data_IF_502163103967
#
_entry.id   IF_502163103967
#
_cell.length_a   1.000
_cell.length_b   1.000
_cell.length_c   1.000
_cell.angle_alpha   90.00
_cell.angle_beta   90.00
_cell.angle_gamma   90.00
#
_symmetry.space_group_name_H-M   'P 1'
#
loop_
_entity.id
_entity.type
_entity.pdbx_description
1 polymer ?
#
# COMPACT_ATOMS: atom_id res chain seq x y z
N UNK A 1 9.51 11.03 -6.93
CA UNK A 1 10.17 11.91 -6.43
C UNK A 1 10.63 11.33 -4.75
N UNK A 2 11.68 11.18 -4.56
CA UNK A 2 12.40 9.91 -3.60
C UNK A 2 11.91 10.47 -2.18
N UNK A 3 11.70 9.29 -1.45
CA UNK A 3 10.90 9.81 0.30
C UNK A 3 12.24 9.91 1.21
N UNK A 4 13.49 10.42 1.13
CA UNK A 4 14.51 11.14 1.82
C UNK A 4 14.34 12.36 1.88
N UNK A 5 13.35 13.25 0.57
CA UNK A 5 12.81 14.67 0.78
C UNK A 5 11.73 14.58 0.83
N UNK A 6 10.69 13.70 1.27
CA UNK A 6 9.54 13.71 1.81
C UNK A 6 9.13 13.84 3.26
N UNK A 7 10.40 12.78 3.75
CA UNK A 7 10.70 12.30 5.42
C UNK A 7 10.88 13.82 6.27
N UNK A 8 11.03 14.63 5.99
CA UNK A 8 10.61 15.42 6.69
C UNK A 8 9.31 16.44 6.74
N UNK A 9 8.67 16.33 6.12
CA UNK A 9 7.24 16.98 5.71
C UNK A 9 6.57 15.67 6.60
N UNK A 10 7.17 14.20 6.55
CA UNK A 10 5.76 13.16 7.12
C UNK A 10 5.98 12.42 7.74
N UNK A 11 7.92 12.93 9.07
CA UNK A 11 7.86 11.82 10.11
C UNK A 11 7.47 12.87 10.97
N UNK A 12 7.32 14.37 11.00
CA UNK A 12 6.69 15.24 12.45
C UNK A 12 5.36 14.79 12.48
N UNK A 13 4.76 14.12 11.67
CA UNK A 13 3.15 13.16 12.27
C UNK A 13 3.36 12.46 12.55
N UNK A 14 4.45 11.93 13.30
CA UNK A 14 4.54 10.89 14.13
C UNK A 14 3.59 8.84 13.76
N UNK A 15 3.46 8.80 12.95
CA UNK A 15 3.43 7.64 11.91
C UNK A 15 3.55 6.04 12.99
N UNK A 16 2.30 5.90 13.14
CA UNK A 16 2.56 4.29 13.76
C UNK A 16 3.20 3.69 12.74
N UNK A 17 2.93 3.23 11.72
CA UNK A 17 3.12 3.10 10.32
C UNK A 17 3.45 3.74 8.96
N UNK A 18 4.15 3.17 8.34
CA UNK A 18 4.30 4.26 6.93
C UNK A 18 4.46 3.06 5.87
N UNK A 19 3.49 3.47 4.65
CA UNK A 19 4.06 2.33 3.49
C UNK A 19 4.24 3.40 2.28
N UNK A 20 5.71 3.70 1.92
CA UNK A 20 6.24 4.47 1.14
C UNK A 20 6.56 3.88 -0.63
N UNK A 21 5.86 3.84 -1.16
CA UNK A 21 6.00 3.58 -2.54
C UNK A 21 7.04 4.52 -3.34
N UNK A 22 7.94 3.55 -3.61
CA UNK A 22 9.22 4.28 -4.74
C UNK A 22 10.06 4.97 -3.34
N UNK A 23 10.27 4.28 -2.79
CA UNK A 23 11.04 4.15 -1.32
C UNK A 23 12.49 3.92 -2.23
N UNK A 24 13.26 4.68 -1.85
CA UNK A 24 14.85 3.85 -1.73
C UNK A 24 14.79 2.89 -0.45
N UNK A 25 16.00 2.31 -0.83
CA UNK A 25 16.71 1.65 0.05
C UNK A 25 16.94 1.57 1.40
N UNK A 26 16.93 1.21 2.39
CA UNK A 26 16.79 1.55 4.03
C UNK A 26 18.51 2.31 4.33
N UNK A 27 19.53 1.62 3.59
CA UNK A 27 20.74 2.30 3.28
C UNK A 27 21.21 3.47 3.07
N UNK A 28 19.82 4.05 2.33
CA UNK A 28 20.38 5.02 1.61
C UNK A 28 19.35 6.86 1.88
N UNK A 29 18.63 6.13 3.46
CA UNK A 29 17.87 6.57 3.79
C UNK A 29 18.37 7.44 5.08
N UNK A 30 18.12 8.80 5.13
CA UNK A 30 19.07 9.65 6.30
C UNK A 30 17.72 10.18 6.87
N UNK A 31 17.36 9.73 8.16
CA UNK A 31 16.39 10.35 8.87
C UNK A 31 16.66 11.46 9.41
N UNK A 32 16.03 12.73 9.14
CA UNK A 32 15.91 14.08 9.92
C UNK A 32 16.23 13.56 10.89
N UNK A 33 17.00 14.45 11.88
CA UNK A 33 17.43 14.93 13.69
C UNK A 33 16.13 15.14 14.17
N UNK A 34 15.71 14.84 15.50
CA UNK A 34 14.35 14.85 16.14
C UNK A 34 13.25 14.71 15.53
N UNK A 35 13.37 13.40 14.41
CA UNK A 35 12.71 12.74 14.03
C UNK A 35 12.35 10.93 14.94
N UNK A 36 11.20 10.29 14.74
CA UNK A 36 11.33 9.14 15.14
C UNK A 36 12.21 8.08 14.28
N UNK A 37 12.84 7.06 14.64
CA UNK A 37 13.40 6.33 14.24
C UNK A 37 12.72 5.21 13.65
N UNK A 38 12.90 4.37 13.02
CA UNK A 38 11.73 3.17 12.59
C UNK A 38 12.58 2.09 12.97
N UNK A 39 11.24 1.39 14.31
CA UNK A 39 11.58 0.38 15.08
C UNK A 39 12.20 -0.84 14.16
N UNK A 40 10.78 -1.27 13.12
CA UNK A 40 11.40 -2.13 11.84
C UNK A 40 11.14 -2.08 10.20
N UNK A 41 11.94 -2.53 9.19
CA UNK A 41 11.49 -2.26 8.57
C UNK A 41 11.49 -3.18 7.20
N UNK A 42 10.77 -2.97 6.71
CA UNK A 42 10.22 -4.20 5.42
C UNK A 42 10.64 -2.98 4.16
N UNK A 43 11.44 -3.88 3.09
CA UNK A 43 11.67 -2.93 2.28
C UNK A 43 12.08 -4.19 0.80
N UNK A 44 10.69 -4.03 -0.42
CA UNK A 44 11.04 -4.87 -1.41
C UNK A 44 11.39 -4.28 -2.90
N UNK A 45 12.60 -4.59 -3.41
CA UNK A 45 12.55 -3.37 -4.68
C UNK A 45 13.88 -4.48 -5.54
N UNK A 46 13.81 -4.31 -6.78
CA UNK A 46 14.77 -4.71 -7.70
C UNK A 46 16.28 -4.28 -7.74
N UNK A 47 16.60 -2.91 -7.26
CA UNK A 47 17.49 -1.50 -7.12
C UNK A 47 17.26 -1.03 -6.33
N UNK A 48 18.50 -0.74 -5.64
CA UNK A 48 18.82 0.45 -4.19
C UNK A 48 17.86 1.90 -4.12
N UNK A 49 17.42 2.15 -5.59
CA UNK A 49 16.93 3.23 -5.60
C UNK A 49 15.57 3.34 -5.56
N UNK A 50 14.45 2.20 -5.71
CA UNK A 50 13.47 2.32 -5.95
C UNK A 50 12.26 1.23 -5.31
N UNK A 51 12.10 1.19 -4.53
CA UNK A 51 10.76 0.39 -4.18
C UNK A 51 10.29 0.22 -3.38
N UNK A 52 9.31 -0.56 -2.62
CA UNK A 52 8.28 -0.46 -1.72
C UNK A 52 8.83 -0.57 0.03
N UNK A 53 9.21 0.37 0.61
CA UNK A 53 9.66 0.59 1.81
C UNK A 53 8.28 0.47 2.96
N UNK A 54 7.84 -0.45 3.88
CA UNK A 54 7.31 -0.23 5.11
C UNK A 54 7.65 -0.06 6.37
N UNK A 55 7.82 0.98 7.12
CA UNK A 55 8.16 1.64 8.28
C UNK A 55 7.60 1.66 9.73
N UNK A 56 7.62 0.58 10.31
CA UNK A 56 7.08 1.08 11.98
C UNK A 56 7.59 1.68 13.23
N UNK A 57 6.96 2.02 14.07
CA UNK A 57 7.19 3.03 14.62
C UNK A 57 6.93 2.17 16.69
N UNK A 58 7.11 2.98 17.50
CA UNK A 58 5.94 2.61 18.45
C UNK A 58 5.99 1.39 18.92
N UNK A 59 7.45 0.11 18.95
CA UNK A 59 7.28 -1.35 19.03
C UNK A 59 5.88 -1.99 17.91
N UNK A 60 5.59 -1.62 16.94
CA UNK A 60 4.57 -1.90 16.16
C UNK A 60 6.12 -2.82 15.19
N UNK A 61 5.63 -4.39 14.86
CA UNK A 61 6.64 -5.36 14.68
C UNK A 61 6.16 -5.70 13.13
N UNK A 62 6.62 -5.51 12.31
CA UNK A 62 6.16 -6.44 11.17
C UNK A 62 7.03 -7.56 10.77
N UNK A 63 5.91 -8.59 9.67
CA UNK A 63 6.17 -9.96 9.24
C UNK A 63 6.03 -9.82 8.38
N UNK A 64 6.66 -10.04 6.86
CA UNK A 64 6.22 -10.68 5.64
C UNK A 64 5.28 -12.15 5.80
N UNK A 65 4.57 -12.22 5.50
CA UNK A 65 4.07 -13.29 5.47
C UNK A 65 4.69 -14.33 4.56
N UNK A 66 4.38 -15.62 4.56
CA UNK A 66 5.47 -16.77 3.71
C UNK A 66 4.41 -17.09 2.37
N UNK A 67 3.02 -16.52 2.79
CA UNK A 67 1.62 -16.64 1.48
C UNK A 67 2.57 -15.60 0.17
N UNK A 68 3.55 -15.03 0.75
CA UNK A 68 3.84 -13.65 -0.67
C UNK A 68 4.00 -14.49 -2.33
N UNK A 69 2.95 -13.92 -2.86
CA UNK A 69 3.54 -14.69 -3.88
C UNK A 69 4.45 -13.66 -4.99
N UNK A 70 5.76 -13.97 -5.09
CA UNK A 70 6.38 -13.45 -6.48
C UNK A 70 6.04 -12.44 -7.44
N UNK A 71 4.78 -13.24 -8.33
CA UNK A 71 4.38 -12.88 -9.22
C UNK A 71 3.76 -11.35 -8.94
N UNK A 72 3.20 -10.73 -7.33
CA UNK A 72 2.48 -10.00 -6.73
C UNK A 72 3.35 -9.20 -6.63
N UNK A 73 4.49 -8.97 -6.97
CA UNK A 73 6.15 -8.16 -6.26
C UNK A 73 6.13 -6.58 -5.65
N UNK A 74 4.97 -6.08 -6.00
CA UNK A 74 5.17 -4.40 -4.91
C UNK A 74 3.68 -4.71 -4.23
N UNK A 75 3.27 -5.88 -3.59
CA UNK A 75 1.77 -6.28 -2.80
C UNK A 75 2.13 -7.12 -2.54
N UNK A 76 2.87 -6.59 -0.52
CA UNK A 76 3.20 -7.42 0.61
C UNK A 76 2.76 -7.42 1.23
N UNK A 77 1.84 -8.71 1.69
CA UNK A 77 1.13 -9.05 2.79
C UNK A 77 2.07 -9.45 3.98
N UNK A 78 1.71 -8.66 4.88
CA UNK A 78 2.47 -8.25 6.40
C UNK A 78 1.44 -8.37 7.41
N UNK A 79 1.88 -9.58 8.16
CA UNK A 79 1.55 -9.55 9.57
C UNK A 79 2.29 -8.09 10.42
N UNK A 80 1.35 -7.62 10.88
CA UNK A 80 1.19 -6.28 12.34
C UNK A 80 1.17 -6.43 13.30
N UNK A 81 2.13 -6.44 14.25
CA UNK A 81 1.86 -7.01 15.84
C UNK A 81 1.92 -5.79 16.69
N UNK A 82 1.40 -5.57 17.75
CA UNK A 82 1.76 -4.60 19.04
C UNK A 82 0.95 -5.01 20.32
N UNK A 83 1.32 -5.52 21.71
CA UNK A 83 0.73 -6.25 22.70
C UNK A 83 0.02 -6.86 22.32
N UNK A 84 -1.71 -6.66 22.06
CA UNK A 84 -2.67 -7.21 21.75
C UNK A 84 -3.59 -6.69 20.44
N UNK A 85 -2.60 -6.31 19.76
CA UNK A 85 -3.18 -5.21 18.60
C UNK A 85 -2.08 -6.69 17.59
N UNK A 86 -3.43 -7.40 16.76
CA UNK A 86 -2.93 -7.98 15.51
C UNK A 86 -3.75 -7.78 13.86
N UNK A 87 -3.16 -7.31 13.27
CA UNK A 87 -3.90 -7.11 11.67
C UNK A 87 -2.87 -7.42 10.31
N UNK A 88 -3.24 -7.90 9.75
CA UNK A 88 -3.03 -7.85 8.12
C UNK A 88 -2.82 -6.38 7.07
N UNK A 89 -1.69 -5.83 6.98
CA UNK A 89 -1.08 -4.75 6.26
C UNK A 89 -0.66 -5.59 4.47
N UNK A 90 -1.95 -5.34 3.78
CA UNK A 90 -1.23 -5.46 1.98
C UNK A 90 -0.91 -4.11 2.18
N UNK A 91 0.58 -3.86 2.06
CA UNK A 91 1.64 -2.62 1.58
C UNK A 91 1.36 -2.91 -0.56
N UNK A 92 0.78 -1.90 -0.92
CA UNK A 92 0.73 -1.69 -2.00
C UNK A 92 1.77 -0.69 -3.01
N UNK A 93 2.10 -1.31 -3.84
CA UNK A 93 2.60 -0.16 -4.70
C UNK A 93 2.29 -0.61 -6.28
N UNK A 94 1.09 -0.29 -6.79
CA UNK A 94 0.74 -0.60 -8.51
C UNK A 94 1.67 0.00 -9.23
N UNK A 95 2.38 -0.75 -9.36
CA UNK A 95 3.31 -0.48 -10.51
C UNK A 95 4.30 -1.90 -11.76
N UNK A 96 3.32 -1.90 -12.71
CA UNK A 96 3.93 -3.02 -13.50
C UNK A 96 3.71 -2.50 -14.90
N UNK A 97 4.15 -1.77 -15.52
CA UNK A 97 3.64 -1.27 -17.03
C UNK A 97 3.55 -1.85 -17.75
N UNK A 98 4.22 -2.85 -18.11
CA UNK A 98 5.17 -4.42 -18.92
C UNK A 98 4.24 -5.46 -18.54
N UNK A 99 3.11 -5.57 -17.39
CA UNK A 99 2.05 -6.72 -17.61
C UNK A 99 1.51 -6.98 -18.64
N UNK A 100 1.89 -7.77 -19.56
CA UNK A 100 0.91 -8.16 -20.41
C UNK A 100 -0.54 -8.83 -20.20
N UNK A 101 -0.83 -9.05 -19.11
CA UNK A 101 -2.20 -9.48 -18.30
C UNK A 101 -2.89 -8.17 -17.83
N UNK A 102 -2.54 -6.67 -17.71
CA UNK A 102 -2.70 -5.65 -17.36
C UNK A 102 -1.80 -4.92 -16.58
N UNK A 103 -1.71 -3.69 -16.28
CA UNK A 103 -0.95 -2.87 -15.59
C UNK A 103 -1.75 -2.20 -14.33
N UNK A 104 -0.67 -1.81 -13.57
CA UNK A 104 -1.54 -0.88 -12.13
C UNK A 104 -2.48 -2.13 -11.56
N UNK A 105 -3.56 -1.02 -11.32
CA UNK A 105 -4.81 -1.50 -10.66
C UNK A 105 -5.30 -3.49 -11.31
N UNK A 106 -4.73 -3.78 -12.20
CA UNK A 106 -5.05 -4.98 -12.64
C UNK A 106 -4.39 -5.95 -11.96
N UNK A 107 -3.30 -5.62 -10.96
CA UNK A 107 -2.16 -6.25 -10.57
C UNK A 107 -2.74 -6.42 -9.17
N UNK A 108 -3.70 -5.17 -8.76
CA UNK A 108 -4.46 -5.17 -7.30
C UNK A 108 -5.15 -6.54 -7.39
N UNK A 109 -6.00 -6.37 -8.56
CA UNK A 109 -7.25 -7.33 -8.83
C UNK A 109 -6.70 -8.25 -8.49
N UNK A 110 -5.62 -8.86 -9.38
CA UNK A 110 -5.39 -10.28 -9.24
C UNK A 110 -4.74 -10.55 -8.25
N UNK A 111 -4.09 -9.60 -7.09
CA UNK A 111 -3.34 -10.01 -5.86
C UNK A 111 -4.79 -10.33 -5.02
N UNK A 112 -5.48 -9.54 -4.91
CA UNK A 112 -6.75 -9.91 -4.21
C UNK A 112 -7.45 -11.00 -4.02
N UNK A 113 -7.97 -11.10 -5.31
CA UNK A 113 -8.44 -12.66 -5.74
C UNK A 113 -7.68 -13.51 -5.29
N UNK A 114 -6.12 -13.47 -5.60
CA UNK A 114 -5.27 -14.29 -4.94
C UNK A 114 -5.32 -14.92 -3.33
N UNK A 115 -5.58 -13.27 -2.76
CA UNK A 115 -5.27 -13.49 -1.32
C UNK A 115 -6.61 -13.02 -0.77
N UNK A 116 -8.01 -13.69 -1.49
CA UNK A 116 -9.01 -13.75 -0.97
C UNK A 116 -9.73 -13.85 0.27
N UNK A 117 -8.46 -15.41 0.87
CA UNK A 117 -8.68 -16.08 2.06
C UNK A 117 -8.30 -15.30 3.08
N UNK A 118 -7.27 -14.44 2.86
CA UNK A 118 -6.16 -13.34 3.97
C UNK A 118 -7.01 -12.38 4.49
N UNK A 119 -7.65 -12.09 2.88
CA UNK A 119 -8.80 -10.78 3.01
C UNK A 119 -9.85 -10.55 4.07
N UNK A 120 -10.42 -11.91 3.74
CA UNK A 120 -11.63 -12.30 4.59
C UNK A 120 -11.50 -12.42 5.95
N UNK A 121 -10.06 -12.56 6.86
CA UNK A 121 -10.13 -12.16 7.63
C UNK A 121 -10.36 -10.75 8.53
N UNK A 122 -10.71 -10.81 9.48
CA UNK A 122 -11.36 -9.44 10.46
C UNK A 122 -9.62 -9.24 10.61
N UNK A 123 -9.77 -7.55 10.56
CA UNK A 123 -8.30 -6.86 10.67
C UNK A 123 -7.28 -6.96 9.43
N UNK A 124 -7.68 -6.74 8.37
CA UNK A 124 -7.15 -6.30 7.13
C UNK A 124 -7.57 -5.01 6.45
N UNK A 125 -6.07 -4.43 6.68
CA UNK A 125 -5.83 -2.96 6.05
C UNK A 125 -4.93 -2.86 4.59
N UNK A 126 -5.56 -2.03 3.72
CA UNK A 126 -4.58 -1.87 2.37
C UNK A 126 -4.33 -0.64 2.44
N UNK A 127 -2.90 -0.26 2.46
CA UNK A 127 -2.26 1.02 1.68
C UNK A 127 -1.80 1.01 1.18
N UNK A 128 -1.30 2.01 0.54
CA UNK A 128 -0.11 2.49 -0.54
C UNK A 128 -0.46 3.26 -2.14
N UNK A 129 0.04 2.90 -2.87
CA UNK A 129 -0.35 3.41 -4.09
C UNK A 129 -1.09 2.79 -5.50
N UNK A 130 -2.39 2.91 -5.46
CA UNK A 130 -2.98 1.70 -6.07
C UNK A 130 -2.74 2.14 -7.75
N UNK A 131 -2.34 3.28 -8.04
CA UNK A 131 -2.43 3.96 -9.50
C UNK A 131 -3.64 3.84 -10.08
N UNK A 132 -4.65 4.05 -9.29
CA UNK A 132 -5.60 4.00 -9.97
C UNK A 132 -7.00 4.89 -9.69
N UNK A 133 -7.56 5.34 -10.31
CA UNK A 133 -9.41 6.17 -10.14
C UNK A 133 -9.77 5.06 -10.99
N UNK A 134 -11.26 5.72 -10.87
CA UNK A 134 -12.60 5.10 -11.67
C UNK A 134 -12.57 6.02 -12.71
N UNK A 135 -11.76 7.26 -13.43
CA UNK A 135 -12.09 7.96 -14.35
C UNK A 135 -11.39 7.19 -15.76
N UNK A 136 -10.61 5.96 -15.09
CA UNK A 136 -9.67 5.67 -16.06
C UNK A 136 -9.70 4.01 -16.14
N UNK A 137 -11.31 3.59 -15.96
CA UNK A 137 -11.79 2.28 -16.18
C UNK A 137 -12.19 2.55 -17.35
N UNK A 138 -12.12 1.21 -18.16
CA UNK A 138 -12.25 0.96 -19.34
C UNK A 138 -13.21 0.02 -19.61
N UNK A 139 -14.18 0.37 -20.22
CA UNK A 139 -15.35 -0.77 -20.80
C UNK A 139 -14.37 -2.21 -21.04
N UNK A 140 -15.03 -3.27 -20.65
CA UNK A 140 -14.89 -4.79 -20.84
C UNK A 140 -13.39 -5.23 -20.36
N UNK A 141 -12.67 -4.21 -19.98
CA UNK A 141 -11.96 -4.87 -18.71
C UNK A 141 -12.07 -5.00 -17.79
N UNK A 142 -11.62 -6.37 -17.22
CA UNK A 142 -11.35 -6.99 -16.19
C UNK A 142 -10.15 -6.41 -15.07
N UNK A 143 -10.89 -6.07 -13.76
CA UNK A 143 -9.91 -5.48 -12.79
C UNK A 143 -9.93 -3.87 -13.11
N UNK A 144 -10.66 -3.32 -12.80
CA UNK A 144 -10.99 -2.06 -13.20
C UNK A 144 -10.73 -1.53 -11.57
N UNK A 145 -10.68 -0.59 -11.54
CA UNK A 145 -11.04 0.58 -9.88
C UNK A 145 -11.63 -0.04 -9.52
N UNK A 146 -13.06 0.32 -10.24
CA UNK A 146 -14.63 0.24 -9.63
C UNK A 146 -15.02 -1.24 -9.06
N UNK A 147 -14.40 -2.19 -10.43
CA UNK A 147 -14.42 -3.78 -9.92
C UNK A 147 -13.26 -3.91 -8.27
N UNK A 148 -12.20 -3.54 -8.04
CA UNK A 148 -11.04 -3.14 -6.79
C UNK A 148 -12.06 -3.14 -5.83
N UNK A 149 -12.77 -1.44 -5.80
CA UNK A 149 -13.18 -1.08 -4.64
C UNK A 149 -14.71 -1.82 -4.43
N UNK A 150 -15.61 -2.72 -5.42
CA UNK A 150 -16.67 -3.35 -5.11
C UNK A 150 -16.11 -4.76 -4.36
N UNK A 151 -15.05 -5.32 -5.07
CA UNK A 151 -14.92 -6.74 -4.45
C UNK A 151 -14.39 -6.41 -2.83
N UNK A 152 -13.63 -4.97 -2.23
CA UNK A 152 -13.38 -4.69 -1.24
C UNK A 152 -14.52 -4.39 -0.43
N UNK A 153 -15.71 -3.87 -1.05
CA UNK A 153 -16.71 -3.19 -0.46
C UNK A 153 -17.81 -4.57 0.09
N UNK A 154 -17.63 -5.42 -0.87
CA UNK A 154 -18.21 -6.71 -0.29
C UNK A 154 -17.62 -7.47 1.06
N UNK A 155 -16.80 -6.99 1.11
CA UNK A 155 -16.00 -7.81 2.66
C UNK A 155 -15.81 -6.46 3.44
N UNK A 156 -16.33 -5.91 3.12
CA UNK A 156 -16.84 -4.39 4.02
C UNK A 156 -15.20 -4.00 4.57
N UNK A 157 -14.85 -3.78 3.81
CA UNK A 157 -13.03 -3.52 3.52
C UNK A 157 -13.87 -1.65 2.81
N UNK A 158 -13.69 -0.35 3.01
CA UNK A 158 -14.08 0.84 2.53
C UNK A 158 -12.56 1.88 2.48
N UNK A 159 -12.50 2.84 1.54
CA UNK A 159 -11.75 3.94 1.30
C UNK A 159 -11.65 4.70 2.65
N UNK A 160 -11.04 5.44 3.21
CA UNK A 160 -11.05 5.68 4.74
C UNK A 160 -11.09 7.28 4.27
N UNK A 161 -10.33 7.88 3.13
CA UNK A 161 -10.59 8.93 2.29
C UNK A 161 -12.32 9.48 1.99
N UNK A 162 -12.85 8.14 1.28
CA UNK A 162 -14.20 8.43 0.62
C UNK A 162 -15.28 7.61 1.97
N UNK A 163 -15.10 7.60 2.65
CA UNK A 163 -16.12 7.66 3.85
C UNK A 163 -15.78 8.59 4.61
N UNK A 164 -14.60 9.45 4.96
CA UNK A 164 -14.37 10.45 5.83
C UNK A 164 -15.10 11.58 5.27
N UNK A 165 -14.49 11.86 3.77
CA UNK A 165 -14.65 13.13 2.89
C UNK A 165 -16.38 12.76 2.47
N UNK A 166 -17.16 11.28 2.74
CA UNK A 166 -18.27 11.84 1.98
C UNK A 166 -18.44 11.85 0.37
N UNK A 167 -17.62 11.21 -0.53
CA UNK A 167 -17.16 11.08 -1.75
C UNK A 167 -17.29 10.42 -2.47
N UNK A 168 -17.23 10.19 -3.98
CA UNK A 168 -17.54 9.14 -4.60
C UNK A 168 -16.33 9.02 -5.33
N UNK A 169 -15.76 7.62 -5.81
CA UNK A 169 -14.51 7.71 -6.44
C UNK A 169 -14.86 8.42 -7.80
N UNK A 170 -13.36 9.04 -8.16
CA UNK A 170 -13.76 9.78 -9.02
C UNK A 170 -14.24 10.91 -9.60
N UNK A 171 -14.81 11.32 -8.35
CA UNK A 171 -15.06 13.22 -7.84
C UNK A 171 -14.11 13.63 -6.36
N UNK A 172 -13.17 12.95 -6.45
CA UNK A 172 -12.66 13.64 -5.20
C UNK A 172 -11.90 15.40 -5.22
N UNK A 173 -12.15 15.92 -4.36
CA UNK A 173 -11.92 17.48 -4.53
C UNK A 173 -10.18 17.55 -4.11
N UNK A 174 -9.86 16.61 -3.61
CA UNK A 174 -8.33 16.51 -3.02
C UNK A 174 -7.47 15.77 -3.86
N UNK A 175 -6.59 16.04 -4.66
CA UNK A 175 -5.71 15.65 -5.48
C UNK A 175 -4.79 15.17 -4.75
N UNK A 176 -4.50 13.48 -5.10
CA UNK A 176 -3.37 12.68 -4.96
C UNK A 176 -2.13 12.37 -5.84
N UNK A 177 -2.24 13.13 -6.87
CA UNK A 177 -1.20 13.10 -7.84
C UNK A 177 -1.18 14.28 -8.23
N UNK A 178 0.40 15.03 -8.57
CA UNK A 178 0.99 16.14 -8.82
C UNK A 178 1.54 15.97 -10.20
#
# INVERSE_FOLDING_TARGET
MSFRKKAKFILPLKPDILVVPECEHPDKLIFPDGTQIPTNIIWHGDNKNKGLGVFSYNNYKLKLLKIHNPLFKNILPIQVTRDKCKFVLFAIWANNPSDKDGPYVTQVWKAINYYDKLIKRKNTILAGDFNSNSIWDRPRRIGNHSDVVAYLANKKIYSAYHTFHKQIHGKELHPTQF
#
